data_IF_509606055952
#
_entry.id   IF_509606055952
#
_cell.length_a   1.000
_cell.length_b   1.000
_cell.length_c   1.000
_cell.angle_alpha   90.00
_cell.angle_beta   90.00
_cell.angle_gamma   90.00
#
_symmetry.space_group_name_H-M   'P 1'
#
loop_
_entity.id
_entity.type
_entity.pdbx_description
1 polymer ?
#
# COMPACT_ATOMS: atom_id res chain seq x y z
N UNK A 1 -11.09 3.48 -76.50
CA UNK A 1 -11.18 2.08 -77.68
C UNK A 1 -10.73 1.22 -75.98
N UNK A 2 -11.42 1.09 -75.09
CA UNK A 2 -12.67 1.25 -74.89
C UNK A 2 -12.95 -0.53 -74.72
N UNK A 3 -13.48 -1.61 -73.98
CA UNK A 3 -13.88 -2.74 -73.55
C UNK A 3 -13.47 -3.89 -72.96
N UNK A 4 -13.94 -3.97 -71.74
CA UNK A 4 -15.13 -3.76 -70.66
C UNK A 4 -16.12 -4.89 -71.48
N UNK A 5 -16.46 -5.76 -70.66
CA UNK A 5 -17.67 -7.07 -70.71
C UNK A 5 -17.34 -8.10 -71.07
N UNK A 6 -17.83 -9.22 -70.19
CA UNK A 6 -18.80 -9.83 -69.60
C UNK A 6 -19.57 -11.09 -69.75
N UNK A 7 -19.67 -12.01 -69.07
CA UNK A 7 -21.29 -12.94 -69.50
C UNK A 7 -20.52 -14.20 -69.37
N UNK A 8 -20.76 -14.50 -67.90
CA UNK A 8 -22.14 -15.23 -67.24
C UNK A 8 -22.56 -16.78 -68.54
N UNK A 9 -23.08 -17.61 -67.94
CA UNK A 9 -23.19 -17.77 -66.34
C UNK A 9 -23.65 -20.00 -66.58
N UNK A 10 -23.71 -21.10 -65.64
CA UNK A 10 -24.39 -21.79 -65.75
C UNK A 10 -24.39 -22.85 -64.17
N UNK A 11 -24.84 -22.55 -62.84
CA UNK A 11 -25.90 -23.28 -62.76
C UNK A 11 -25.18 -24.85 -62.32
N UNK A 12 -25.85 -25.23 -61.72
CA UNK A 12 -26.32 -25.77 -59.84
C UNK A 12 -26.27 -26.22 -58.93
N UNK A 13 -26.82 -26.11 -57.65
CA UNK A 13 -26.54 -26.30 -56.31
C UNK A 13 -25.92 -27.45 -55.70
N UNK A 14 -25.71 -27.56 -54.53
CA UNK A 14 -26.30 -28.65 -53.47
C UNK A 14 -25.09 -28.24 -52.57
N UNK A 15 -25.75 -28.35 -51.11
CA UNK A 15 -25.16 -27.53 -49.90
C UNK A 15 -24.41 -28.30 -48.87
N UNK A 16 -24.01 -27.79 -48.04
CA UNK A 16 -22.89 -28.09 -47.07
C UNK A 16 -21.75 -27.29 -46.48
N UNK A 17 -22.46 -26.22 -45.65
CA UNK A 17 -22.02 -25.77 -44.81
C UNK A 17 -21.31 -25.64 -43.55
N UNK A 18 -20.10 -25.23 -43.46
CA UNK A 18 -18.83 -25.08 -41.96
C UNK A 18 -18.26 -24.13 -42.22
N UNK A 19 -18.60 -22.83 -41.70
CA UNK A 19 -18.46 -21.32 -41.62
C UNK A 19 -16.90 -21.32 -40.38
N UNK A 20 -15.72 -21.72 -41.36
CA UNK A 20 -14.66 -21.68 -40.08
C UNK A 20 -13.82 -20.15 -41.23
N UNK A 21 -14.71 -18.98 -40.12
CA UNK A 21 -14.09 -17.87 -40.16
C UNK A 21 -12.84 -17.88 -39.24
N UNK A 22 -11.71 -17.61 -40.18
CA UNK A 22 -10.60 -16.89 -39.85
C UNK A 22 -10.77 -15.71 -38.79
N UNK A 23 -10.50 -15.98 -38.13
CA UNK A 23 -10.83 -14.95 -36.99
C UNK A 23 -8.96 -14.06 -36.70
N UNK A 24 -8.65 -12.48 -37.41
CA UNK A 24 -7.14 -12.22 -37.18
C UNK A 24 -6.51 -12.47 -36.35
N UNK A 25 -5.40 -13.21 -35.89
CA UNK A 25 -4.98 -13.39 -35.08
C UNK A 25 -4.54 -12.08 -33.82
N UNK A 26 -4.72 -12.02 -33.15
CA UNK A 26 -5.08 -11.34 -32.17
C UNK A 26 -4.01 -11.01 -31.14
N UNK A 27 -2.67 -10.09 -31.96
CA UNK A 27 -1.58 -9.75 -31.51
C UNK A 27 -1.37 -9.11 -29.99
N UNK A 28 -1.08 -10.55 -29.26
CA UNK A 28 -0.98 -11.19 -27.96
C UNK A 28 0.29 -9.63 -27.30
N UNK A 29 -0.38 -8.24 -27.26
CA UNK A 29 0.22 -7.55 -26.25
C UNK A 29 1.13 -8.36 -24.85
N UNK A 30 2.34 -8.56 -25.22
CA UNK A 30 2.77 -9.00 -24.19
C UNK A 30 3.16 -7.29 -23.26
N UNK A 31 2.82 -8.42 -22.23
CA UNK A 31 2.86 -7.63 -20.69
C UNK A 31 3.99 -7.39 -20.58
N UNK A 32 4.38 -5.71 -20.66
CA UNK A 32 5.69 -5.04 -20.50
C UNK A 32 5.57 -5.58 -18.72
N UNK A 33 6.41 -6.46 -18.40
CA UNK A 33 6.38 -5.90 -16.59
C UNK A 33 6.75 -4.80 -16.22
N UNK A 34 6.01 -4.27 -15.43
CA UNK A 34 6.56 -3.07 -14.71
C UNK A 34 8.17 -3.23 -14.32
N UNK A 35 8.81 -1.94 -14.90
CA UNK A 35 10.17 -2.15 -14.57
C UNK A 35 10.45 -2.36 -12.84
N UNK A 36 10.78 -3.35 -12.57
CA UNK A 36 11.37 -4.16 -11.16
C UNK A 36 12.59 -2.59 -11.14
N UNK A 37 12.55 -2.45 -9.90
CA UNK A 37 13.17 -1.57 -9.40
C UNK A 37 14.75 -2.35 -8.87
N UNK A 38 15.53 -2.44 -9.86
CA UNK A 38 16.90 -3.62 -10.18
C UNK A 38 17.07 -3.36 -11.49
N UNK A 39 17.34 -2.38 -12.14
CA UNK A 39 18.61 -2.07 -13.36
C UNK A 39 19.47 -1.17 -12.84
N UNK A 40 20.55 -1.53 -12.39
CA UNK A 40 21.50 -0.33 -12.64
C UNK A 40 21.59 0.86 -13.37
N UNK A 41 21.05 2.07 -12.98
CA UNK A 41 21.02 3.35 -13.63
C UNK A 41 19.81 4.45 -13.03
N UNK A 42 19.15 4.28 -11.88
CA UNK A 42 18.36 5.15 -11.34
C UNK A 42 18.73 5.51 -10.26
N UNK A 43 19.56 6.46 -9.96
CA UNK A 43 19.93 7.28 -8.71
C UNK A 43 18.54 8.63 -9.32
N UNK A 44 18.35 8.58 -7.98
CA UNK A 44 17.36 9.75 -7.64
C UNK A 44 18.15 10.76 -7.00
N UNK A 45 18.06 12.21 -7.85
CA UNK A 45 19.13 13.49 -7.19
C UNK A 45 17.96 14.31 -6.78
N UNK A 46 17.79 14.45 -5.54
CA UNK A 46 16.67 15.61 -5.11
C UNK A 46 17.68 16.94 -4.68
N UNK A 47 17.19 18.13 -5.59
CA UNK A 47 17.76 19.54 -5.37
C UNK A 47 17.35 20.44 -4.52
N UNK A 48 18.09 20.95 -3.48
CA UNK A 48 16.98 21.79 -2.28
C UNK A 48 16.95 23.09 -2.94
N UNK A 49 17.56 23.50 -4.50
CA UNK A 49 16.69 24.80 -5.10
C UNK A 49 15.58 24.59 -5.24
N UNK A 50 14.71 23.51 -5.77
CA UNK A 50 13.16 23.67 -5.85
C UNK A 50 12.66 23.30 -4.54
N UNK A 51 13.06 23.19 -3.30
CA UNK A 51 12.54 23.38 -1.95
C UNK A 51 12.64 24.80 -1.51
N UNK A 52 13.58 25.43 -1.70
CA UNK A 52 13.50 26.99 -1.59
C UNK A 52 12.68 27.52 -2.49
N UNK A 53 12.74 27.34 -3.63
CA UNK A 53 11.87 27.87 -4.57
C UNK A 53 10.37 27.98 -4.05
N UNK A 54 9.94 26.67 -3.89
CA UNK A 54 8.97 26.50 -3.02
C UNK A 54 7.86 27.23 -1.86
N UNK A 55 8.97 26.99 -0.99
CA UNK A 55 8.84 28.27 0.08
C UNK A 55 8.34 29.49 -0.30
N UNK A 56 8.96 30.01 -1.37
CA UNK A 56 8.42 31.38 -2.14
C UNK A 56 7.22 31.72 -2.90
N UNK A 57 7.11 30.25 -3.35
CA UNK A 57 5.78 30.34 -3.96
C UNK A 57 4.37 30.65 -3.18
N UNK A 58 2.99 30.72 -3.78
CA UNK A 58 1.77 31.27 -2.87
C UNK A 58 1.24 29.92 -3.68
N UNK A 59 0.34 29.77 -3.01
CA UNK A 59 -0.86 28.55 -3.12
C UNK A 59 -1.77 28.85 -2.10
N UNK A 60 -3.07 28.59 -2.70
CA UNK A 60 -4.38 28.22 -1.71
C UNK A 60 -4.43 27.14 -1.38
N UNK A 61 -4.38 26.66 -0.42
CA UNK A 61 -4.54 25.92 0.70
C UNK A 61 -5.73 25.18 1.10
N UNK A 62 -6.70 26.37 1.27
CA UNK A 62 -7.85 26.20 1.74
C UNK A 62 -8.45 25.64 0.83
N UNK A 63 -8.17 25.61 -0.38
CA UNK A 63 -9.14 24.75 -1.54
C UNK A 63 -8.30 23.31 -2.04
N UNK A 64 -8.87 22.92 -1.76
CA UNK A 64 -8.28 21.50 -2.00
C UNK A 64 -8.08 21.15 -4.09
N UNK A 65 -9.32 21.27 -4.58
CA UNK A 65 -8.91 21.76 -6.03
C UNK A 65 -7.88 22.09 -6.52
N UNK A 66 -7.69 23.35 -6.09
CA UNK A 66 -5.93 24.14 -6.30
C UNK A 66 -4.75 23.55 -5.96
N UNK A 67 -4.78 22.20 -4.73
CA UNK A 67 -3.49 21.69 -4.59
C UNK A 67 -3.68 20.65 -5.42
N UNK A 68 -4.78 19.76 -6.06
CA UNK A 68 -4.72 18.89 -6.95
C UNK A 68 -4.77 18.81 -8.01
N UNK A 69 -5.15 20.39 -8.65
CA UNK A 69 -4.62 21.01 -9.80
C UNK A 69 -2.51 21.22 -9.89
N UNK A 70 -2.34 21.54 -8.86
CA UNK A 70 -0.55 22.13 -8.77
C UNK A 70 -0.53 20.26 -8.85
N UNK A 71 -0.99 19.50 -7.96
CA UNK A 71 -0.12 18.09 -8.24
C UNK A 71 -0.31 17.66 -9.67
N UNK A 72 -1.37 17.24 -9.81
CA UNK A 72 -1.42 17.14 -10.84
C UNK A 72 -1.26 17.54 -12.64
N UNK A 73 -1.11 18.56 -12.59
CA UNK A 73 -0.44 19.06 -13.42
C UNK A 73 0.75 18.79 -13.50
N UNK A 74 1.95 18.77 -12.41
CA UNK A 74 3.26 18.10 -12.61
C UNK A 74 3.82 16.98 -12.74
N UNK A 75 2.58 15.90 -12.35
CA UNK A 75 2.98 14.46 -12.99
C UNK A 75 3.52 14.18 -14.24
N UNK A 76 4.42 12.94 -14.18
CA UNK A 76 4.27 12.58 -15.59
C UNK A 76 3.25 11.96 -16.66
N UNK A 77 3.13 11.42 -17.58
CA UNK A 77 1.86 11.06 -18.03
C UNK A 77 1.58 9.49 -17.40
N UNK A 78 2.88 8.88 -16.87
CA UNK A 78 2.51 7.42 -16.29
C UNK A 78 3.20 7.55 -15.19
N UNK A 79 2.58 7.56 -13.60
CA UNK A 79 3.27 7.04 -12.64
C UNK A 79 2.81 5.86 -12.10
N UNK A 80 3.55 5.46 -11.08
CA UNK A 80 3.62 4.12 -10.45
C UNK A 80 3.15 4.54 -8.61
N UNK A 81 2.19 3.87 -8.33
CA UNK A 81 1.87 4.26 -6.51
C UNK A 81 2.60 2.70 -6.33
N UNK A 82 3.51 2.72 -4.97
CA UNK A 82 3.96 2.09 -4.73
C UNK A 82 3.47 1.28 -3.66
N UNK A 83 2.52 1.92 -2.49
CA UNK A 83 2.09 1.43 -1.60
C UNK A 83 1.26 0.44 -1.65
N UNK A 84 0.69 -0.45 -1.05
CA UNK A 84 -0.37 -1.68 -1.39
C UNK A 84 -1.62 -0.70 -1.19
N UNK A 85 -1.82 -0.12 -0.36
CA UNK A 85 -3.66 0.90 -0.07
C UNK A 85 -3.51 1.94 -1.13
N UNK A 86 -3.01 1.83 -2.18
CA UNK A 86 -2.80 2.76 -3.20
C UNK A 86 -2.92 4.51 -3.35
N UNK A 87 -1.72 4.57 -2.36
CA UNK A 87 -1.59 6.10 -2.09
C UNK A 87 -0.43 5.90 -2.75
N UNK A 88 -1.00 7.47 -3.95
CA UNK A 88 0.27 8.35 -4.33
C UNK A 88 0.78 9.30 -3.51
N UNK A 89 1.47 9.39 -2.61
CA UNK A 89 2.12 10.08 -1.61
C UNK A 89 2.77 11.42 -2.47
N UNK A 90 2.71 12.90 -1.74
CA UNK A 90 3.45 13.32 -2.59
C UNK A 90 4.20 14.86 -0.98
N UNK A 91 4.76 15.74 -1.54
CA UNK A 91 5.87 16.49 -0.73
C UNK A 91 5.51 17.76 -1.65
N UNK A 92 5.06 19.00 -0.82
CA UNK A 92 5.43 20.19 -1.76
C UNK A 92 5.58 21.22 -1.00
N UNK A 93 6.08 22.35 -1.19
CA UNK A 93 6.77 23.56 -0.62
C UNK A 93 5.94 24.72 -0.66
N UNK A 94 5.15 25.31 -0.18
CA UNK A 94 4.67 26.90 -0.87
C UNK A 94 4.20 27.82 0.34
N UNK A 95 3.68 28.91 0.62
CA UNK A 95 3.38 29.89 1.38
C UNK A 95 4.17 29.85 2.53
N UNK A 96 5.37 29.32 2.42
CA UNK A 96 6.42 29.02 3.77
C UNK A 96 6.03 27.87 4.36
N UNK A 97 5.47 26.69 3.85
CA UNK A 97 5.31 25.71 4.59
C UNK A 97 5.72 24.28 4.04
N UNK A 98 5.81 23.41 4.38
CA UNK A 98 5.80 21.89 3.89
C UNK A 98 4.24 21.07 4.05
N UNK A 99 3.98 20.94 2.88
CA UNK A 99 2.55 19.82 2.88
C UNK A 99 2.83 19.03 2.63
N UNK A 100 2.48 18.39 2.93
CA UNK A 100 2.32 16.39 2.72
C UNK A 100 0.75 15.90 2.34
N UNK A 101 1.19 14.84 1.61
CA UNK A 101 -0.36 14.70 1.20
C UNK A 101 -0.50 12.86 -0.09
N UNK A 102 -1.48 13.05 -0.58
CA UNK A 102 -1.35 12.03 -1.01
C UNK A 102 -2.58 12.14 -2.60
N UNK A 103 -2.18 11.43 -3.18
CA UNK A 103 -3.19 11.41 -4.71
C UNK A 103 -4.10 9.90 -3.93
N UNK A 104 -5.20 9.39 -3.88
CA UNK A 104 -5.57 7.97 -3.58
C UNK A 104 -6.55 7.52 -4.77
N UNK A 105 -6.19 6.54 -4.91
CA UNK A 105 -7.41 5.75 -6.10
C UNK A 105 -7.90 4.46 -4.97
N UNK A 106 -8.82 5.25 -4.18
CA UNK A 106 -9.21 3.73 -3.23
C UNK A 106 -9.95 2.99 -3.70
N UNK A 107 -9.47 1.50 -2.74
CA UNK A 107 -10.37 0.44 -3.60
C UNK A 107 -11.34 0.12 -3.59
N UNK A 108 -12.18 0.70 -2.59
CA UNK A 108 -13.61 0.90 -2.31
C UNK A 108 -14.21 1.59 -3.62
N UNK A 109 -14.26 3.23 -3.84
CA UNK A 109 -14.62 3.52 -4.42
C UNK A 109 -13.46 4.13 -6.27
N UNK A 110 -12.70 3.83 -6.29
CA UNK A 110 -12.16 4.02 -7.35
C UNK A 110 -12.85 3.79 -8.80
N UNK A 111 -13.27 2.28 -8.90
CA UNK A 111 -13.68 1.94 -9.86
C UNK A 111 -15.03 2.86 -10.86
N UNK A 112 -15.91 3.21 -9.55
CA UNK A 112 -16.68 4.46 -9.63
C UNK A 112 -16.81 5.85 -10.17
N UNK A 113 -15.32 6.22 -10.58
CA UNK A 113 -14.49 7.18 -11.07
C UNK A 113 -13.70 8.64 -10.20
N UNK A 114 -13.91 7.58 -8.81
CA UNK A 114 -13.33 8.77 -7.36
C UNK A 114 -11.52 8.72 -7.69
N UNK A 115 -11.07 10.13 -7.29
CA UNK A 115 -9.74 9.93 -6.81
C UNK A 115 -9.85 10.47 -5.72
N UNK A 116 -9.75 10.67 -4.62
CA UNK A 116 -9.06 11.24 -3.70
C UNK A 116 -7.94 12.27 -3.44
N UNK A 117 -7.79 13.30 -2.94
CA UNK A 117 -6.90 13.99 -2.72
C UNK A 117 -6.98 14.53 -0.61
N UNK A 118 -5.70 13.75 -0.25
CA UNK A 118 -6.05 14.26 1.45
C UNK A 118 -4.50 15.03 1.78
N UNK A 119 -4.47 15.94 2.46
CA UNK A 119 -2.84 16.40 2.50
C UNK A 119 -3.29 18.37 4.05
N UNK A 120 -2.50 18.07 4.45
CA UNK A 120 -1.99 19.06 5.61
C UNK A 120 -0.71 19.29 5.86
N UNK A 121 -0.93 20.27 6.78
CA UNK A 121 0.51 21.20 6.87
C UNK A 121 1.95 20.11 7.96
N UNK A 122 2.72 19.60 7.54
CA UNK A 122 3.96 18.93 7.90
C UNK A 122 4.51 19.53 8.77
N UNK A 123 5.04 19.31 10.37
CA UNK A 123 5.61 19.39 11.32
C UNK A 123 6.70 18.49 11.48
N UNK A 124 8.03 19.34 10.68
CA UNK A 124 9.19 18.46 10.71
C UNK A 124 9.63 17.89 12.32
N UNK A 125 9.79 18.91 12.92
CA UNK A 125 9.73 18.59 14.56
C UNK A 125 8.74 17.59 14.62
N UNK A 126 7.70 17.21 14.54
CA UNK A 126 6.68 16.35 15.21
C UNK A 126 5.76 17.41 16.33
N UNK A 127 6.01 18.56 16.71
CA UNK A 127 5.30 19.00 17.75
C UNK A 127 3.77 19.18 17.64
N UNK A 128 3.75 19.64 16.77
CA UNK A 128 2.36 20.05 16.11
C UNK A 128 1.85 19.94 14.58
N UNK A 129 1.45 18.51 14.55
CA UNK A 129 1.33 18.05 13.50
C UNK A 129 -0.01 18.80 13.58
N UNK A 130 -0.45 18.84 11.89
CA UNK A 130 -1.83 19.22 11.48
C UNK A 130 -2.43 17.91 11.24
N UNK A 131 -3.34 17.56 12.71
CA UNK A 131 -4.39 16.47 12.47
C UNK A 131 -5.70 16.65 12.02
N UNK A 132 -6.23 17.95 11.59
CA UNK A 132 -6.95 18.07 10.93
C UNK A 132 -7.54 17.39 9.52
N UNK A 133 -6.07 18.34 8.59
CA UNK A 133 -5.90 18.37 7.30
C UNK A 133 -6.78 18.77 6.74
N UNK A 134 -6.91 17.95 5.07
CA UNK A 134 -8.10 18.71 4.01
C UNK A 134 -8.18 17.62 3.01
N UNK A 135 -9.13 16.64 3.03
CA UNK A 135 -9.66 16.02 1.61
C UNK A 135 -10.99 16.57 0.89
N UNK A 136 -10.63 15.68 -0.12
CA UNK A 136 -11.87 15.44 -0.60
C UNK A 136 -11.53 14.57 -2.04
N UNK A 137 -12.66 13.69 -1.79
CA UNK A 137 -12.97 12.86 -3.24
C UNK A 137 -13.60 13.70 -4.54
N UNK A 138 -12.68 13.91 -5.85
CA UNK A 138 -12.76 14.04 -6.89
C UNK A 138 -13.75 13.03 -7.85
N UNK A 139 -14.22 13.75 -8.34
CA UNK A 139 -14.89 13.20 -9.42
C UNK A 139 -15.06 13.87 -10.92
N UNK A 140 -16.15 13.27 -11.77
CA UNK A 140 -16.63 14.15 -13.13
C UNK A 140 -17.07 15.08 -12.64
N UNK A 141 -17.70 15.12 -11.42
CA UNK A 141 -18.43 16.52 -11.19
C UNK A 141 -17.38 17.77 -10.68
N UNK A 142 -16.50 17.18 -10.91
CA UNK A 142 -15.10 18.63 -10.60
C UNK A 142 -14.19 18.63 -11.72
N UNK A 143 -14.83 17.96 -12.86
CA UNK A 143 -14.17 17.72 -14.33
C UNK A 143 -13.28 16.97 -13.82
N UNK A 144 -12.91 15.83 -13.34
CA UNK A 144 -11.80 14.87 -13.43
C UNK A 144 -12.90 13.31 -13.79
N UNK A 145 -12.08 13.10 -14.78
CA UNK A 145 -12.60 11.87 -15.48
C UNK A 145 -11.80 10.24 -14.87
N UNK A 146 -12.01 10.08 -13.69
CA UNK A 146 -10.97 8.68 -13.40
C UNK A 146 -11.74 7.16 -14.33
N UNK A 147 -11.01 6.77 -15.10
CA UNK A 147 -11.48 5.16 -15.67
C UNK A 147 -10.50 4.22 -15.90
N UNK A 148 -10.97 3.01 -14.90
CA UNK A 148 -10.47 1.53 -15.06
C UNK A 148 -9.76 1.47 -16.50
N UNK A 149 -8.55 0.87 -16.64
CA UNK A 149 -7.84 0.53 -17.78
C UNK A 149 -7.46 -0.75 -17.61
N UNK A 150 -7.21 -1.55 -16.24
CA UNK A 150 -6.82 -3.17 -16.06
C UNK A 150 -7.23 -2.79 -14.79
N UNK A 151 -6.35 -4.36 -14.00
CA UNK A 151 -6.78 -5.00 -12.71
C UNK A 151 -6.23 -3.82 -12.00
N UNK A 152 -4.95 -3.28 -12.38
CA UNK A 152 -3.76 -2.39 -11.44
C UNK A 152 -3.43 -1.31 -12.52
N UNK A 153 -4.60 -0.59 -13.28
CA UNK A 153 -4.05 0.66 -14.00
C UNK A 153 -5.54 1.03 -14.16
N UNK A 154 -5.47 2.64 -14.28
CA UNK A 154 -6.62 3.47 -14.09
C UNK A 154 -6.02 5.30 -14.99
N UNK A 155 -7.06 5.44 -15.51
CA UNK A 155 -6.00 6.51 -16.29
C UNK A 155 -6.85 7.82 -15.41
N UNK A 156 -6.77 8.96 -14.69
CA UNK A 156 -7.13 9.98 -14.66
C UNK A 156 -6.62 11.04 -15.90
N UNK A 157 -8.06 12.03 -16.03
CA UNK A 157 -7.60 13.39 -16.67
C UNK A 157 -8.67 14.49 -16.46
N UNK A 158 -7.57 15.38 -16.45
CA UNK A 158 -8.18 16.65 -15.92
C UNK A 158 -7.75 18.01 -16.81
N UNK A 159 -8.47 18.70 -17.20
CA UNK A 159 -8.06 19.79 -18.15
C UNK A 159 -7.20 19.44 -19.50
N UNK A 160 -7.28 18.81 -20.18
CA UNK A 160 -6.62 18.32 -21.22
C UNK A 160 -5.56 17.55 -21.19
N UNK A 161 -5.40 17.31 -19.90
CA UNK A 161 -3.92 16.20 -19.41
C UNK A 161 -4.34 14.90 -18.95
N UNK A 162 -3.75 13.79 -19.85
CA UNK A 162 -4.25 12.74 -19.15
C UNK A 162 -2.89 12.01 -18.15
N UNK A 163 -3.04 11.40 -17.31
CA UNK A 163 -2.25 10.56 -16.61
C UNK A 163 -2.60 8.99 -16.30
N UNK A 164 -1.71 7.75 -16.55
CA UNK A 164 -1.78 7.30 -16.13
C UNK A 164 -1.22 6.46 -14.86
N UNK A 165 -1.92 6.12 -13.94
CA UNK A 165 -2.03 5.50 -12.57
C UNK A 165 -1.91 4.35 -12.62
N UNK A 166 -0.39 3.51 -12.24
CA UNK A 166 -0.40 1.97 -12.35
C UNK A 166 -0.25 1.65 -10.53
N UNK A 167 -1.43 1.13 -10.55
CA UNK A 167 -1.45 0.39 -8.78
C UNK A 167 0.08 -0.94 -8.63
N UNK A 168 0.71 -0.62 -7.76
CA UNK A 168 1.41 -1.59 -7.50
C UNK A 168 0.79 -3.36 -7.49
N UNK A 169 1.82 -3.92 -8.47
CA UNK A 169 1.39 -5.48 -8.39
C UNK A 169 2.34 -6.42 -7.80
N UNK A 170 2.45 -6.40 -6.57
CA UNK A 170 3.24 -7.03 -5.89
C UNK A 170 2.94 -8.75 -5.31
N UNK A 171 2.22 -9.51 -6.06
CA UNK A 171 1.91 -10.33 -5.82
C UNK A 171 2.23 -11.76 -6.81
N UNK A 172 3.34 -11.97 -6.90
CA UNK A 172 4.18 -12.87 -7.45
C UNK A 172 4.08 -14.03 -7.21
N UNK A 173 4.24 -14.57 -6.10
CA UNK A 173 4.36 -15.77 -5.58
C UNK A 173 4.32 -15.43 -4.10
N UNK A 174 4.02 -16.76 -2.95
CA UNK A 174 3.93 -16.75 -1.47
C UNK A 174 5.71 -17.15 -0.97
N UNK A 175 5.43 -16.92 -0.05
CA UNK A 175 7.12 -16.74 0.78
C UNK A 175 7.88 -18.22 0.48
N UNK A 176 9.29 -17.92 -0.30
CA UNK A 176 9.34 -19.67 -0.64
C UNK A 176 11.48 -19.53 0.41
N UNK A 177 11.42 -18.34 0.69
CA UNK A 177 12.40 -18.73 1.68
C UNK A 177 12.83 -19.07 3.20
N UNK A 178 12.05 -18.02 3.51
CA UNK A 178 11.25 -17.92 5.34
C UNK A 178 10.52 -19.59 5.20
N UNK A 179 10.38 -20.29 6.15
CA UNK A 179 9.75 -21.15 7.14
C UNK A 179 8.87 -20.46 7.60
N UNK A 180 7.39 -20.60 6.89
CA UNK A 180 6.42 -20.39 7.99
C UNK A 180 6.28 -21.25 9.38
N UNK A 181 5.74 -21.08 10.54
CA UNK A 181 5.39 -22.27 11.38
C UNK A 181 3.81 -22.69 10.73
N UNK A 182 3.67 -24.02 11.86
CA UNK A 182 2.53 -24.24 11.38
C UNK A 182 0.96 -23.70 11.53
N UNK A 183 1.29 -22.99 12.83
CA UNK A 183 0.09 -22.16 12.72
C UNK A 183 -0.06 -20.69 11.94
N UNK A 184 0.97 -20.78 11.30
CA UNK A 184 1.17 -18.97 10.24
C UNK A 184 0.12 -19.12 9.44
N UNK A 185 -0.78 -18.41 8.53
CA UNK A 185 -0.74 -18.25 7.27
C UNK A 185 -0.43 -16.89 6.49
N UNK A 186 0.12 -17.15 5.63
CA UNK A 186 0.03 -15.68 5.01
C UNK A 186 -1.17 -14.75 3.78
N UNK A 187 -1.26 -13.75 4.94
CA UNK A 187 -2.77 -13.22 4.72
C UNK A 187 -2.06 -12.63 3.11
N UNK A 188 -0.84 -11.45 2.70
CA UNK A 188 -0.82 -11.31 1.62
C UNK A 188 0.57 -10.18 2.07
N UNK A 189 0.88 -9.96 0.62
CA UNK A 189 2.01 -9.16 0.17
C UNK A 189 1.88 -7.88 0.69
N UNK A 190 2.48 -6.73 1.23
CA UNK A 190 2.19 -5.70 1.73
C UNK A 190 3.91 -4.57 1.31
N UNK A 191 3.45 -3.53 0.52
CA UNK A 191 4.63 -2.83 0.00
C UNK A 191 4.55 -1.16 0.71
N UNK A 192 4.78 -0.99 1.52
CA UNK A 192 5.11 -0.01 2.90
C UNK A 192 6.06 1.23 1.91
N UNK A 193 5.33 2.52 2.60
CA UNK A 193 5.67 3.60 1.87
C UNK A 193 6.91 4.21 1.89
N UNK A 194 8.04 3.39 3.01
CA UNK A 194 9.64 3.83 3.42
C UNK A 194 10.12 3.28 2.59
N UNK A 195 9.33 2.46 1.24
CA UNK A 195 9.98 1.53 0.23
C UNK A 195 10.60 -0.54 0.60
N UNK A 196 10.24 -0.27 2.16
CA UNK A 196 10.33 -2.12 2.24
C UNK A 196 8.87 -2.59 1.90
N UNK A 197 8.91 -4.06 1.52
CA UNK A 197 7.99 -4.64 1.23
C UNK A 197 8.38 -5.67 2.53
N UNK A 198 6.84 -6.39 2.87
CA UNK A 198 6.60 -7.21 3.91
C UNK A 198 5.67 -8.65 3.66
N UNK A 199 5.63 -9.39 4.20
CA UNK A 199 4.67 -10.35 3.96
C UNK A 199 3.64 -10.54 4.96
N UNK A 200 1.97 -10.16 5.44
CA UNK A 200 1.93 -9.87 6.10
C UNK A 200 1.34 -11.02 6.75
N UNK A 201 1.81 -12.09 7.78
CA UNK A 201 1.23 -13.09 8.11
C UNK A 201 0.21 -13.53 9.50
N UNK A 202 -0.51 -14.31 9.63
CA UNK A 202 -1.11 -14.41 10.78
C UNK A 202 -1.36 -15.78 11.43
N UNK A 203 -0.66 -15.31 12.63
CA UNK A 203 -0.65 -17.01 13.68
C UNK A 203 -2.15 -17.59 13.78
N UNK A 204 -3.17 -18.03 13.72
CA UNK A 204 -3.86 -18.89 14.32
C UNK A 204 -4.38 -19.13 15.32
N UNK A 205 -3.41 -19.56 15.87
CA UNK A 205 -3.67 -20.15 17.79
C UNK A 205 -3.51 -18.96 18.28
N UNK A 206 -2.50 -18.12 18.09
CA UNK A 206 -2.68 -16.50 18.64
C UNK A 206 -3.33 -15.70 18.53
N UNK A 207 -4.01 -15.99 17.34
CA UNK A 207 -4.94 -15.10 16.46
C UNK A 207 -4.32 -13.31 16.30
N UNK A 208 -2.48 -13.36 15.82
CA UNK A 208 -1.98 -12.37 15.80
C UNK A 208 -1.62 -12.16 14.68
N UNK A 209 -1.29 -10.91 14.19
CA UNK A 209 -0.91 -10.33 13.03
C UNK A 209 1.10 -10.50 13.36
N UNK A 210 1.51 -10.79 11.96
CA UNK A 210 3.26 -10.70 12.18
C UNK A 210 3.15 -9.47 10.54
N UNK A 211 4.72 -8.69 11.01
CA UNK A 211 4.79 -7.83 9.45
C UNK A 211 6.89 -8.91 9.42
N UNK A 212 6.52 -10.04 8.68
CA UNK A 212 7.80 -10.61 7.64
C UNK A 212 8.23 -9.81 6.21
N UNK A 213 9.75 -9.16 6.96
CA UNK A 213 10.36 -8.74 6.06
C UNK A 213 10.48 -9.34 4.65
N UNK A 214 10.24 -8.94 3.24
CA UNK A 214 10.17 -9.80 2.00
C UNK A 214 11.78 -10.07 2.07
N UNK A 215 12.49 -10.71 2.12
CA UNK A 215 13.88 -10.98 1.58
C UNK A 215 13.86 -11.85 0.13
N UNK A 216 12.66 -12.37 -0.51
CA UNK A 216 12.72 -13.00 -1.86
C UNK A 216 13.26 -11.86 -3.05
N UNK A 217 13.66 -10.28 -2.97
CA UNK A 217 14.52 -9.72 -3.74
C UNK A 217 15.45 -8.69 -3.15
N UNK A 218 15.44 -8.11 -3.65
CA UNK A 218 16.45 -6.67 -3.24
C UNK A 218 15.92 -5.94 -2.09
N UNK A 219 16.10 -5.90 -0.88
CA UNK A 219 15.84 -4.98 0.16
C UNK A 219 16.76 -3.55 0.44
N UNK A 220 15.82 -2.68 0.16
CA UNK A 220 16.09 -1.20 -0.43
C UNK A 220 16.96 -0.68 1.12
N UNK A 221 17.74 -1.33 2.00
CA UNK A 221 17.87 -1.46 3.28
C UNK A 221 19.23 -2.02 3.86
N UNK A 222 20.35 -1.53 4.60
CA UNK A 222 21.42 -1.62 5.20
C UNK A 222 20.91 -1.93 6.69
N UNK A 223 21.59 -3.40 7.11
CA UNK A 223 21.32 -3.37 8.53
C UNK A 223 22.35 -3.18 9.61
N UNK A 224 22.30 -3.38 10.74
CA UNK A 224 23.22 -3.06 11.61
C UNK A 224 23.02 -3.72 12.63
N UNK A 225 23.78 -4.74 13.35
CA UNK A 225 23.24 -5.54 14.66
C UNK A 225 23.12 -4.79 15.61
N UNK A 226 21.99 -5.18 16.56
CA UNK A 226 21.30 -4.28 18.28
C UNK A 226 22.07 -6.01 18.89
N UNK A 227 22.60 -6.78 18.89
CA UNK A 227 22.02 -8.01 19.43
C UNK A 227 22.78 -9.07 19.08
N UNK A 228 22.45 -10.32 19.62
CA UNK A 228 22.62 -11.63 19.04
C UNK A 228 21.20 -11.32 17.93
N UNK A 229 20.31 -11.30 18.13
CA UNK A 229 18.92 -11.69 17.33
C UNK A 229 18.15 -10.46 16.81
N UNK A 230 18.95 -9.31 16.95
CA UNK A 230 18.10 -8.14 16.58
C UNK A 230 19.26 -7.39 15.56
N UNK A 231 17.86 -6.67 14.59
CA UNK A 231 19.20 -6.03 13.57
C UNK A 231 18.39 -4.56 13.61
N UNK A 232 18.98 -3.53 12.72
CA UNK A 232 18.11 -2.55 13.06
C UNK A 232 18.40 -1.94 11.52
N UNK A 233 17.21 -1.33 11.07
CA UNK A 233 17.54 -0.63 9.27
C UNK A 233 17.93 0.47 9.60
N UNK A 234 19.13 1.25 8.64
CA UNK A 234 20.28 2.42 8.78
C UNK A 234 18.83 3.03 8.53
N UNK A 235 18.49 3.49 7.78
CA UNK A 235 17.32 4.41 6.90
C UNK A 235 15.80 4.67 7.49
N UNK A 236 15.52 3.15 7.74
CA UNK A 236 13.66 3.70 8.37
C UNK A 236 14.22 3.85 9.78
N UNK A 237 15.14 3.09 10.10
CA UNK A 237 14.98 2.71 12.05
C UNK A 237 14.08 1.78 12.18
N UNK A 238 13.63 0.96 11.33
CA UNK A 238 12.79 -0.41 11.97
C UNK A 238 14.10 -1.87 12.64
N UNK A 239 13.53 -2.24 13.69
CA UNK A 239 13.98 -3.26 14.20
C UNK A 239 13.36 -4.12 14.12
N UNK A 240 14.48 -5.57 13.33
CA UNK A 240 13.87 -6.90 13.18
C UNK A 240 14.35 -7.44 14.04
N UNK A 241 13.35 -8.93 14.51
CA UNK A 241 13.73 -9.84 15.00
C UNK A 241 14.54 -10.67 13.99
N UNK A 242 16.04 -10.89 14.10
CA UNK A 242 16.52 -12.25 13.23
C UNK A 242 16.65 -13.30 13.21
N UNK A 243 15.03 -14.20 13.14
CA UNK A 243 14.60 -15.10 13.19
C UNK A 243 15.70 -16.41 12.40
N UNK A 244 16.52 -16.66 12.95
CA UNK A 244 18.10 -17.62 12.33
C UNK A 244 17.36 -19.08 12.08
N UNK A 245 15.97 -19.36 12.93
CA UNK A 245 15.72 -20.69 13.07
C UNK A 245 14.28 -20.92 11.71
N UNK A 246 13.98 -19.99 11.47
CA UNK A 246 13.06 -20.26 10.53
C UNK A 246 13.09 -19.73 8.91
N UNK A 247 14.56 -18.62 9.22
CA UNK A 247 15.33 -17.66 8.04
C UNK A 247 14.45 -16.46 7.81
N UNK A 248 14.10 -15.75 8.55
CA UNK A 248 13.09 -14.73 8.52
C UNK A 248 13.62 -13.39 9.27
N UNK A 249 13.27 -12.40 8.78
CA UNK A 249 12.89 -11.25 9.83
C UNK A 249 11.92 -11.03 9.93
N UNK A 250 11.58 -10.25 11.50
CA UNK A 250 9.91 -10.24 12.03
C UNK A 250 10.18 -8.67 12.76
N UNK A 251 9.56 -8.03 11.77
CA UNK A 251 9.25 -6.39 12.30
C UNK A 251 9.22 -6.35 13.97
N UNK A 252 9.63 -6.11 15.02
CA UNK A 252 9.78 -5.73 15.91
C UNK A 252 9.22 -4.50 16.52
N UNK A 253 9.90 -3.44 16.07
CA UNK A 253 9.58 -1.92 16.03
C UNK A 253 10.00 -0.79 15.11
N UNK A 254 9.62 -0.02 15.60
CA UNK A 254 9.77 1.33 14.74
C UNK A 254 10.02 2.49 15.68
N UNK A 255 10.58 2.96 14.85
CA UNK A 255 11.84 4.29 15.78
C UNK A 255 10.72 5.36 16.51
N UNK A 256 9.98 5.75 17.17
CA UNK A 256 9.46 6.38 17.68
C UNK A 256 9.14 8.13 17.39
N UNK A 257 10.51 8.62 17.11
CA UNK A 257 10.46 10.11 16.53
C UNK A 257 10.02 9.76 14.95
N UNK A 258 9.89 8.67 13.90
CA UNK A 258 9.72 8.67 12.98
C UNK A 258 8.16 8.52 12.85
N UNK A 259 7.29 8.12 13.93
CA UNK A 259 6.11 7.91 14.03
C UNK A 259 5.72 9.02 14.89
N UNK A 260 5.80 9.91 15.66
CA UNK A 260 5.65 11.49 16.17
C UNK A 260 6.19 12.52 14.90
N UNK A 261 6.61 12.54 13.82
CA UNK A 261 6.64 13.21 12.89
C UNK A 261 5.89 12.84 11.76
N UNK A 262 4.82 11.49 11.60
CA UNK A 262 3.87 11.19 10.46
C UNK A 262 4.97 11.00 9.27
N UNK A 263 5.93 10.36 9.54
CA UNK A 263 6.72 10.91 8.27
C UNK A 263 6.99 9.02 7.67
N UNK A 264 7.55 8.76 6.03
CA UNK A 264 7.32 7.70 5.76
C UNK A 264 8.11 6.32 6.34
N UNK A 265 8.34 6.57 7.28
CA UNK A 265 8.96 5.89 8.51
C UNK A 265 8.20 5.54 9.37
N UNK A 266 6.88 5.53 9.75
CA UNK A 266 6.15 5.36 10.55
C UNK A 266 5.57 4.31 10.82
N UNK A 267 5.48 3.48 10.08
CA UNK A 267 5.20 1.86 10.10
C UNK A 267 4.38 1.87 9.08
N UNK A 268 3.92 0.43 8.88
CA UNK A 268 2.91 -0.18 7.66
C UNK A 268 1.63 -0.71 8.52
N UNK A 269 1.42 0.11 9.68
CA UNK A 269 0.26 -0.51 10.44
C UNK A 269 -1.08 -0.41 9.58
N UNK A 270 -1.14 1.22 8.64
CA UNK A 270 -2.03 1.25 7.81
C UNK A 270 -2.01 0.33 6.14
N UNK A 271 -1.42 -0.06 5.90
CA UNK A 271 -0.73 -0.94 4.99
C UNK A 271 -1.33 -2.18 4.66
N UNK A 272 -2.47 -2.46 3.89
CA UNK A 272 -2.99 -3.63 3.69
C UNK A 272 -3.32 -3.86 2.31
N UNK A 273 -3.40 -5.25 1.32
CA UNK A 273 -3.04 -5.76 0.71
C UNK A 273 -4.82 -5.38 -0.41
N UNK A 274 -4.73 -4.39 0.00
CA UNK A 274 -6.43 -3.93 -0.64
C UNK A 274 -6.98 -4.19 -2.30
N UNK A 275 -5.57 -3.58 -2.87
CA UNK A 275 -5.76 -5.06 -4.35
C UNK A 275 -6.03 -6.32 -4.39
N UNK A 276 -5.64 -7.12 -3.73
CA UNK A 276 -6.01 -8.59 -3.57
C UNK A 276 -7.31 -8.75 -2.15
N UNK A 277 -8.18 -7.73 -2.18
CA UNK A 277 -8.85 -8.59 -0.90
C UNK A 277 -9.97 -9.77 -1.25
N UNK A 278 -10.03 -10.16 -2.26
CA UNK A 278 -11.02 -11.37 -3.15
C UNK A 278 -10.39 -12.80 -2.28
N UNK A 279 -8.90 -11.80 -2.64
CA UNK A 279 -8.07 -13.77 -2.67
C UNK A 279 -7.51 -13.51 -1.10
N UNK A 280 -7.37 -12.36 -0.34
CA UNK A 280 -6.75 -12.05 1.22
C UNK A 280 -7.87 -12.63 2.04
N UNK A 281 -9.33 -12.03 1.70
CA UNK A 281 -10.50 -12.15 2.85
C UNK A 281 -9.85 -11.19 3.79
N UNK A 282 -8.62 -10.80 4.07
CA UNK A 282 -8.25 -9.92 4.89
C UNK A 282 -9.16 -9.49 6.71
N UNK A 283 -10.51 -9.35 5.97
CA UNK A 283 -11.36 -8.79 7.65
C UNK A 283 -11.63 -10.10 8.40
N UNK A 284 -11.56 -11.15 7.86
CA UNK A 284 -11.99 -12.53 8.65
C UNK A 284 -10.66 -12.89 9.48
N UNK A 285 -9.11 -12.26 9.10
CA UNK A 285 -8.50 -12.23 10.10
C UNK A 285 -8.35 -10.97 10.50
N UNK A 286 -8.74 -9.45 10.53
CA UNK A 286 -9.13 -8.56 11.43
C UNK A 286 -9.96 -9.02 12.27
N UNK A 287 -11.08 -9.80 12.24
CA UNK A 287 -12.47 -10.03 12.84
C UNK A 287 -11.77 -11.16 13.84
N UNK A 288 -10.93 -11.85 13.59
CA UNK A 288 -10.02 -12.92 14.53
C UNK A 288 -9.30 -12.24 15.56
N UNK A 289 -8.39 -11.40 15.41
CA UNK A 289 -7.40 -10.74 16.00
C UNK A 289 -7.86 -9.80 17.29
N UNK A 290 -8.79 -8.93 16.63
CA UNK A 290 -9.79 -7.72 16.80
C UNK A 290 -11.22 -7.68 17.33
N UNK A 291 -12.01 -8.29 18.36
CA UNK A 291 -13.21 -8.98 18.54
C UNK A 291 -13.96 -7.88 17.99
N UNK A 292 -14.20 -6.39 18.47
CA UNK A 292 -14.63 -5.20 18.31
C UNK A 292 -14.42 -4.56 16.69
N UNK A 293 -14.08 -5.33 16.23
CA UNK A 293 -13.96 -5.00 14.36
C UNK A 293 -15.37 -6.19 13.59
N UNK A 294 -15.94 -6.88 14.65
CA UNK A 294 -16.93 -8.22 14.03
C UNK A 294 -18.42 -7.33 13.54
N UNK A 295 -18.43 -7.34 12.53
CA UNK A 295 -19.35 -6.55 11.48
C UNK A 295 -19.55 -5.24 11.86
N UNK A 296 -18.54 -4.68 12.04
CA UNK A 296 -18.25 -3.41 11.89
C UNK A 296 -17.20 -2.73 10.52
N UNK A 297 -16.91 -3.41 10.46
CA UNK A 297 -15.75 -3.68 9.18
C UNK A 297 -16.63 -3.65 7.67
N UNK A 298 -16.08 -3.54 6.39
CA UNK A 298 -16.23 -3.50 5.16
C UNK A 298 -15.05 -4.91 4.89
N UNK A 299 -14.79 -4.99 3.81
CA UNK A 299 -14.05 -6.21 3.15
C UNK A 299 -12.57 -5.78 3.60
N UNK A 300 -12.29 -4.60 2.97
CA UNK A 300 -10.95 -4.32 3.12
C UNK A 300 -10.22 -3.73 4.70
N UNK A 301 -11.35 -3.85 5.37
CA UNK A 301 -10.72 -3.44 7.07
C UNK A 301 -11.11 -1.86 7.11
N UNK A 302 -12.20 -0.86 6.56
CA UNK A 302 -12.67 0.32 6.41
C UNK A 302 -13.76 -0.12 7.44
N UNK A 303 -14.07 1.18 8.84
CA UNK A 303 -14.88 0.82 9.41
C UNK A 303 -16.44 1.57 8.58
N UNK A 304 -17.47 0.91 8.59
CA UNK A 304 -18.86 1.08 8.20
C UNK A 304 -19.49 2.81 8.56
N UNK A 305 -18.88 2.95 9.82
CA UNK A 305 -19.51 3.97 10.66
C UNK A 305 -18.51 5.53 10.90
N UNK A 306 -17.34 4.96 10.45
CA UNK A 306 -16.93 6.01 10.43
C UNK A 306 -15.79 6.31 9.08
N UNK A 307 -16.39 7.17 8.44
CA UNK A 307 -15.79 7.45 7.16
C UNK A 307 -14.27 7.74 6.94
N UNK A 308 -13.48 7.03 6.14
CA UNK A 308 -12.13 6.96 5.75
C UNK A 308 -11.37 6.64 7.28
N UNK A 309 -11.75 6.11 8.20
CA UNK A 309 -10.73 5.58 8.79
C UNK A 309 -11.10 3.76 8.37
N UNK A 310 -9.98 2.72 9.26
CA UNK A 310 -9.62 1.89 8.93
C UNK A 310 -8.91 1.24 9.76
N UNK A 311 -9.34 -0.19 10.45
CA UNK A 311 -8.09 -1.37 11.33
C UNK A 311 -6.73 -0.59 11.37
N UNK A 312 -6.02 -0.47 11.99
CA UNK A 312 -4.60 -0.69 11.70
C UNK A 312 -4.03 -1.72 12.33
N UNK A 313 -3.17 -2.30 11.73
CA UNK A 313 -2.34 -3.75 12.61
C UNK A 313 -1.07 -3.34 12.79
N UNK A 314 -1.03 -2.76 14.37
CA UNK A 314 0.57 -2.11 15.00
C UNK A 314 0.90 -3.49 15.75
N UNK A 315 1.46 -4.44 15.32
CA UNK A 315 1.81 -6.03 15.59
C UNK A 315 3.54 -5.30 15.86
N UNK A 316 3.83 -4.84 15.92
CA UNK A 316 4.99 -4.01 16.83
C UNK A 316 5.57 -2.86 17.70
N UNK A 317 6.50 -2.83 18.25
CA UNK A 317 6.71 -1.87 19.53
C UNK A 317 7.15 -0.28 19.06
N UNK A 318 6.67 0.98 19.27
CA UNK A 318 7.50 1.58 19.10
C UNK A 318 8.35 2.89 19.86
N UNK A 319 9.24 2.28 19.59
CA UNK A 319 11.04 2.26 20.46
C UNK A 319 11.51 3.52 20.45
N UNK A 320 11.76 4.09 21.70
CA UNK A 320 12.84 5.59 21.15
C UNK A 320 14.33 5.35 21.75
N UNK A 321 14.70 4.30 22.11
CA UNK A 321 16.06 3.63 22.67
C UNK A 321 16.10 2.09 22.15
N UNK A 322 17.16 2.15 21.65
CA UNK A 322 17.49 0.76 21.20
C UNK A 322 17.75 -0.47 22.00
N UNK A 323 18.13 0.34 23.22
CA UNK A 323 18.07 -1.27 24.62
C UNK A 323 16.72 -1.54 24.98
N UNK A 324 15.40 -0.30 24.62
CA UNK A 324 14.18 -1.39 24.91
C UNK A 324 13.84 -2.73 23.90
N UNK A 325 14.29 -2.36 22.60
CA UNK A 325 14.12 -3.82 21.70
C UNK A 325 14.97 -4.83 22.74
N UNK A 326 16.10 -4.55 23.13
CA UNK A 326 16.13 -5.91 23.52
C UNK A 326 16.19 -6.27 24.63
N UNK A 327 15.35 -5.39 25.37
CA UNK A 327 14.98 -5.45 26.93
C UNK A 327 13.55 -6.58 26.66
N UNK A 328 12.84 -5.72 25.64
CA UNK A 328 11.31 -6.51 24.87
C UNK A 328 11.80 -8.00 24.03
N UNK A 329 12.86 -8.81 23.46
CA UNK A 329 13.24 -9.55 23.44
C UNK A 329 13.46 -10.62 24.55
N UNK A 330 14.98 -10.23 25.66
CA UNK A 330 14.92 -10.70 26.29
C UNK A 330 13.70 -11.70 27.33
N UNK A 331 12.81 -10.04 27.64
CA UNK A 331 11.84 -10.57 28.78
C UNK A 331 11.05 -10.98 28.04
N UNK A 332 10.38 -11.41 26.75
CA UNK A 332 9.90 -12.58 26.13
C UNK A 332 10.05 -13.52 26.36
N UNK A 333 11.50 -14.04 25.72
CA UNK A 333 12.29 -14.95 25.87
C UNK A 333 12.50 -15.88 27.57
N UNK A 334 11.99 -15.13 27.91
CA UNK A 334 12.32 -15.55 29.83
C UNK A 334 10.92 -15.55 30.07
N UNK A 335 9.56 -15.00 29.68
CA UNK A 335 8.40 -15.52 29.83
C UNK A 335 7.39 -16.26 29.27
N UNK A 336 7.87 -16.59 28.19
CA UNK A 336 6.84 -17.52 27.35
C UNK A 336 7.22 -18.69 26.48
N UNK A 337 7.58 -19.87 27.44
CA UNK A 337 7.69 -21.46 26.92
C UNK A 337 6.95 -21.87 25.53
N UNK A 338 6.11 -21.30 24.98
CA UNK A 338 5.48 -21.63 24.18
C UNK A 338 5.74 -20.72 22.42
N UNK A 339 6.55 -21.16 21.79
CA UNK A 339 7.06 -20.48 20.53
C UNK A 339 5.86 -19.63 20.01
N UNK A 340 4.68 -20.20 20.18
CA UNK A 340 3.30 -18.67 19.81
C UNK A 340 3.64 -17.56 20.39
N UNK A 341 3.13 -17.90 21.85
CA UNK A 341 3.58 -16.44 22.85
C UNK A 341 4.63 -16.22 22.76
N UNK A 342 5.68 -16.68 21.96
CA UNK A 342 7.11 -15.52 21.99
C UNK A 342 7.18 -14.74 20.93
N UNK A 343 6.46 -15.10 19.95
CA UNK A 343 6.34 -14.26 18.46
C UNK A 343 5.31 -12.74 19.06
N UNK A 344 4.62 -13.46 19.67
CA UNK A 344 2.92 -12.45 19.61
C UNK A 344 3.70 -11.49 21.13
N UNK A 345 4.17 -11.74 21.78
CA UNK A 345 5.41 -11.03 22.56
C UNK A 345 6.07 -9.94 22.26
N UNK A 346 6.77 -10.40 21.21
CA UNK A 346 8.11 -9.48 20.78
C UNK A 346 7.31 -8.46 19.38
N UNK A 347 6.49 -8.51 19.59
CA UNK A 347 4.92 -7.96 18.23
C UNK A 347 3.92 -7.26 18.96
N UNK A 348 4.52 -6.88 19.89
CA UNK A 348 2.65 -6.63 20.67
C UNK A 348 1.83 -5.68 20.13
N UNK A 349 0.47 -6.06 19.96
CA UNK A 349 -0.26 -5.28 19.12
C UNK A 349 -1.51 -4.36 20.16
N UNK A 350 -1.77 -3.54 20.89
CA UNK A 350 -2.53 -2.70 21.17
C UNK A 350 -3.89 -3.02 20.86
N UNK A 351 -4.40 -3.17 19.68
CA UNK A 351 -5.54 -3.27 19.75
C UNK A 351 -6.29 -4.55 20.09
N UNK A 352 -5.24 -5.62 20.17
CA UNK A 352 -6.03 -6.64 20.62
C UNK A 352 -6.69 -6.64 21.41
N UNK A 353 -6.16 -5.75 23.05
CA UNK A 353 -6.61 -5.80 24.14
C UNK A 353 -7.90 -4.92 24.33
N UNK A 354 -8.28 -4.37 23.28
CA UNK A 354 -9.70 -3.83 23.26
C UNK A 354 -10.12 -4.95 22.73
N UNK A 355 -11.71 -5.03 24.27
CA UNK A 355 -12.72 -5.83 24.20
C UNK A 355 -14.03 -5.55 22.94
N UNK A 356 -14.75 -6.32 22.94
CA UNK A 356 -15.81 -6.00 22.43
C UNK A 356 -16.92 -5.17 22.92
N UNK A 357 -17.59 -4.08 22.08
CA UNK A 357 -17.90 -2.91 23.18
C UNK A 357 -19.27 -4.00 24.21
N UNK A 358 -19.48 -4.01 25.03
CA UNK A 358 -20.85 -4.71 25.73
C UNK A 358 -22.09 -3.80 24.87
N UNK A 359 -22.90 -4.92 24.25
CA UNK A 359 -24.53 -4.61 24.00
C UNK A 359 -24.76 -3.97 24.86
N UNK A 360 -25.53 -3.00 25.22
CA UNK A 360 -26.13 -2.35 25.75
C UNK A 360 -27.70 -3.35 26.68
N UNK A 361 -27.27 -3.53 27.64
CA UNK A 361 -28.21 -4.20 28.23
C UNK A 361 -29.72 -3.48 27.93
N UNK A 362 -31.07 -3.98 27.46
CA UNK A 362 -32.15 -3.61 26.97
C UNK A 362 -32.68 -3.74 28.16
N UNK A 363 -32.67 -2.52 29.29
CA UNK A 363 -33.76 -2.54 30.14
C UNK A 363 -34.99 -2.10 29.53
#
# INVERSE_FOLDING_TARGET
MEGMRRSESNLLLILGLILGLLIPACARLERKKSPQPGTSKMVAAEFNQKFIEGLYSTLDLNNPMTVFETIFSRLDEEVVIYPTENYYYFQIHASGKTIWGNLRLDACDRDEGIIHIGYFEYDENGNYQDMEGKEKAISAKDGVLVKRLGPFSYSVSYMGKRVIFRLNNVWDRDPQKAQLRKTEVFVGPIFDESGLKFFLLFDKREKHFLYMLNEEGYVPESFIPLGEDVVLGRRTGFAFFDDKRHKRKILIGVHGRSVDRNNWYDGPFDQLPDNYVERTKISRYLEEAYPFARGNIDKFGGYLTQKEARIPIFSYTVYYREEDLLELVRSCRSSKSEEGQFYSCITPDPYQLIKEPSTPETE
#
